data_IF_134855106198
#
_entry.id   IF_134855106198
#
_cell.length_a   1.000
_cell.length_b   1.000
_cell.length_c   1.000
_cell.angle_alpha   90.00
_cell.angle_beta   90.00
_cell.angle_gamma   90.00
#
_symmetry.space_group_name_H-M   'P 1'
#
loop_
_entity.id
_entity.type
_entity.pdbx_description
1 polymer ?
#
# COMPACT_ATOMS: atom_id res chain seq x y z
N UNK A 1 7.71 19.10 -11.79
CA UNK A 1 6.17 19.67 -12.30
C UNK A 1 5.16 19.07 -12.43
N UNK A 2 4.60 18.07 -13.15
CA UNK A 2 3.75 17.22 -13.02
C UNK A 2 3.04 16.74 -11.87
N UNK A 3 3.52 16.13 -10.85
CA UNK A 3 3.63 15.93 -9.65
C UNK A 3 3.01 16.68 -8.60
N UNK A 4 3.57 17.79 -9.00
CA UNK A 4 3.11 19.10 -8.10
C UNK A 4 1.46 19.29 -8.54
N UNK A 5 1.75 19.38 -9.81
CA UNK A 5 -0.17 19.71 -10.59
C UNK A 5 -0.84 18.88 -10.04
N UNK A 6 -0.42 16.98 -9.66
CA UNK A 6 -1.32 16.53 -9.48
C UNK A 6 -1.50 16.53 -8.13
N UNK A 7 -0.75 17.11 -7.38
CA UNK A 7 -1.15 17.48 -5.38
C UNK A 7 -1.44 18.57 -5.20
N UNK A 8 -1.96 19.50 -6.34
CA UNK A 8 -2.90 20.46 -6.09
C UNK A 8 -4.00 20.08 -6.55
N UNK A 9 -4.33 19.22 -7.57
CA UNK A 9 -5.96 18.81 -8.11
C UNK A 9 -6.36 17.92 -7.16
N UNK A 10 -5.24 17.19 -6.23
CA UNK A 10 -6.00 16.43 -5.00
C UNK A 10 -6.52 17.65 -4.13
N UNK A 11 -5.64 18.48 -3.84
CA UNK A 11 -6.27 19.23 -3.11
C UNK A 11 -7.28 19.89 -3.24
N UNK A 12 -7.65 20.20 -4.28
CA UNK A 12 -8.76 20.86 -4.98
C UNK A 12 -10.19 19.78 -4.98
N UNK A 13 -9.49 18.69 -5.52
CA UNK A 13 -10.73 17.65 -5.35
C UNK A 13 -11.27 16.71 -4.10
N UNK A 14 -10.29 17.17 -3.16
CA UNK A 14 -10.30 16.63 -1.65
C UNK A 14 -9.86 14.95 -1.82
N UNK A 15 -9.00 14.53 -2.91
CA UNK A 15 -8.81 13.09 -2.75
C UNK A 15 -7.71 12.65 -2.48
N UNK A 16 -7.20 11.44 -1.70
CA UNK A 16 -6.17 11.33 -1.76
C UNK A 16 -5.06 10.53 -3.08
N UNK A 17 -3.78 10.87 -2.19
CA UNK A 17 -3.00 10.32 -3.39
C UNK A 17 -2.42 9.11 -3.95
N UNK A 18 -2.23 8.35 -5.06
CA UNK A 18 -1.53 6.89 -5.56
C UNK A 18 0.03 7.36 -5.99
N UNK A 19 0.62 7.35 -5.27
CA UNK A 19 2.02 8.00 -5.79
C UNK A 19 2.79 6.68 -6.19
N UNK A 20 3.48 6.58 -7.02
CA UNK A 20 4.84 5.61 -7.18
C UNK A 20 5.96 6.40 -7.20
N UNK A 21 6.77 6.02 -6.57
CA UNK A 21 8.26 6.11 -6.19
C UNK A 21 9.13 4.78 -6.61
N UNK A 22 10.19 5.44 -7.06
CA UNK A 22 11.46 4.45 -7.30
C UNK A 22 12.61 4.86 -7.50
N UNK A 23 13.68 4.89 -7.05
CA UNK A 23 14.77 5.63 -6.53
C UNK A 23 14.49 7.15 -6.51
N UNK A 24 13.37 7.79 -5.61
CA UNK A 24 13.24 9.08 -5.57
C UNK A 24 13.00 9.38 -4.65
N UNK A 25 12.51 8.91 -3.58
CA UNK A 25 11.57 8.67 -2.27
C UNK A 25 11.98 9.71 -1.85
N UNK A 26 13.22 10.33 -1.38
CA UNK A 26 13.76 11.83 -0.80
C UNK A 26 13.34 12.76 -1.34
N UNK A 27 13.14 13.19 -2.61
CA UNK A 27 12.67 13.99 -3.70
C UNK A 27 11.02 13.83 -3.69
N UNK A 28 10.38 12.71 -3.84
CA UNK A 28 9.07 12.73 -3.26
C UNK A 28 8.63 13.30 -2.28
N UNK A 29 9.32 13.12 -0.92
CA UNK A 29 9.23 13.23 0.24
C UNK A 29 9.03 14.99 0.21
N UNK A 30 10.06 15.40 0.05
CA UNK A 30 10.18 17.46 0.00
C UNK A 30 9.17 17.79 -0.82
N UNK A 31 8.53 17.34 -2.01
CA UNK A 31 7.88 17.73 -2.79
C UNK A 31 6.39 17.37 -1.94
N UNK A 32 6.06 16.66 -1.32
CA UNK A 32 4.69 16.13 -0.29
C UNK A 32 5.10 17.31 0.52
N UNK A 33 6.12 17.54 1.14
CA UNK A 33 6.00 18.48 2.43
C UNK A 33 5.82 19.51 2.07
N UNK A 34 6.64 19.96 0.64
CA UNK A 34 6.44 21.77 0.43
C UNK A 34 4.95 21.56 0.03
N UNK A 35 4.32 20.31 -0.47
CA UNK A 35 2.98 21.01 -0.72
C UNK A 35 1.98 20.58 0.02
N UNK A 36 2.41 20.41 1.13
CA UNK A 36 1.51 20.27 2.65
C UNK A 36 0.67 19.19 2.59
N UNK A 37 0.87 18.34 1.91
CA UNK A 37 0.42 16.75 1.19
C UNK A 37 -0.10 15.83 2.16
N UNK A 38 0.39 15.66 3.51
CA UNK A 38 -0.37 15.39 4.42
C UNK A 38 -1.46 16.15 5.06
N UNK A 39 -1.77 17.22 4.42
CA UNK A 39 -3.14 17.52 4.93
C UNK A 39 -4.45 16.41 4.20
N UNK A 40 -3.88 15.87 2.97
CA UNK A 40 -5.28 15.09 2.06
C UNK A 40 -4.24 13.51 2.48
N UNK A 41 -3.25 13.23 2.33
CA UNK A 41 -3.10 12.04 2.88
C UNK A 41 -3.01 11.03 1.09
N UNK A 42 -2.30 10.03 1.32
CA UNK A 42 -2.05 9.05 0.21
C UNK A 42 -1.61 7.64 0.58
N UNK A 43 -1.54 7.02 -0.49
CA UNK A 43 -0.94 5.79 -0.86
C UNK A 43 0.32 5.71 -1.41
N UNK A 44 2.03 5.32 -0.48
CA UNK A 44 2.53 4.69 -1.80
C UNK A 44 2.75 2.94 -2.14
N UNK A 45 2.61 3.22 -3.16
CA UNK A 45 1.81 2.03 -3.88
C UNK A 45 3.10 1.36 -4.49
N UNK A 46 2.97 -0.09 -4.63
CA UNK A 46 4.18 -1.00 -5.07
C UNK A 46 5.69 -0.97 -4.31
N UNK A 47 5.34 -0.75 -2.68
CA UNK A 47 6.21 -0.09 -1.81
C UNK A 47 7.38 -1.09 -1.67
N UNK A 48 9.10 -0.60 -1.75
CA UNK A 48 10.09 -0.68 -1.94
C UNK A 48 11.08 -0.29 -1.47
N UNK A 49 10.82 1.13 -0.99
CA UNK A 49 11.72 1.87 0.28
C UNK A 49 11.91 1.15 1.23
N UNK A 50 12.42 1.81 2.06
CA UNK A 50 13.23 1.42 3.68
C UNK A 50 12.26 1.59 4.60
N UNK A 51 12.80 0.58 6.17
CA UNK A 51 11.30 0.72 7.32
C UNK A 51 11.29 2.87 7.86
N UNK A 52 12.39 3.48 7.67
CA UNK A 52 12.69 4.66 8.10
C UNK A 52 11.17 5.67 7.10
N UNK A 53 11.62 4.92 5.56
CA UNK A 53 10.99 5.89 4.88
C UNK A 53 9.77 5.39 5.52
N UNK A 54 9.41 4.42 5.38
CA UNK A 54 7.51 4.09 5.17
C UNK A 54 7.30 4.61 7.58
N UNK A 55 8.00 4.73 8.11
CA UNK A 55 7.56 5.44 9.47
C UNK A 55 7.49 7.05 9.21
N UNK A 56 8.08 7.63 8.42
CA UNK A 56 8.15 8.96 7.71
C UNK A 56 6.57 9.21 7.10
N UNK A 57 6.51 8.53 6.10
CA UNK A 57 5.01 8.10 5.63
C UNK A 57 4.02 8.46 6.60
N UNK A 58 4.37 7.62 8.09
CA UNK A 58 3.05 7.06 8.61
C UNK A 58 2.59 8.18 9.40
N UNK A 59 4.11 9.05 9.81
CA UNK A 59 3.98 10.78 10.63
C UNK A 59 3.03 11.53 9.67
N UNK A 60 2.92 11.69 8.14
CA UNK A 60 2.84 12.09 7.07
C UNK A 60 1.44 11.67 6.58
N UNK A 61 0.58 10.97 7.59
CA UNK A 61 -0.86 10.98 6.90
C UNK A 61 -1.07 9.65 5.75
N UNK A 62 0.27 9.27 5.25
CA UNK A 62 0.51 7.62 4.21
C UNK A 62 0.66 6.47 4.43
N UNK A 63 -0.31 6.15 3.65
CA UNK A 63 -0.54 4.87 3.89
C UNK A 63 0.71 3.82 2.82
N UNK A 64 0.42 2.73 2.95
CA UNK A 64 1.78 1.90 2.28
C UNK A 64 0.77 0.79 1.81
N UNK A 65 1.48 0.26 0.36
CA UNK A 65 0.63 -0.40 -0.11
C UNK A 65 1.66 -1.88 -0.85
N UNK A 66 1.71 -2.99 -0.35
CA UNK A 66 2.57 -4.01 -0.63
C UNK A 66 2.14 -4.96 -1.65
N UNK A 67 3.20 -5.01 -2.92
CA UNK A 67 2.81 -5.75 -3.92
C UNK A 67 3.05 -7.76 -3.19
N UNK A 68 3.10 -8.39 -4.38
CA UNK A 68 3.80 -9.70 -4.25
C UNK A 68 5.37 -9.80 -3.68
N UNK A 69 5.66 -8.71 -4.16
CA UNK A 69 7.59 -8.50 -3.45
C UNK A 69 7.13 -9.13 -1.91
N UNK A 70 6.69 -8.83 -1.01
CA UNK A 70 7.08 -9.22 0.17
C UNK A 70 7.30 -11.03 0.08
N UNK A 71 6.75 -11.59 -0.47
CA UNK A 71 7.23 -13.27 -0.80
C UNK A 71 8.48 -13.49 -1.44
N UNK A 72 8.74 -12.60 -1.81
CA UNK A 72 10.20 -13.14 -2.39
C UNK A 72 11.48 -12.97 -1.77
N UNK A 73 12.84 -13.93 -2.20
CA UNK A 73 13.50 -14.36 -1.10
C UNK A 73 14.53 -13.32 -0.71
N UNK A 74 14.60 -12.71 -1.73
CA UNK A 74 15.63 -10.93 -1.15
C UNK A 74 15.03 -9.85 -0.86
N UNK A 75 13.47 -9.97 -0.47
CA UNK A 75 12.96 -8.35 0.14
C UNK A 75 13.21 -8.26 1.61
N UNK A 76 13.92 -8.43 2.01
CA UNK A 76 13.99 -8.09 3.34
C UNK A 76 13.67 -7.17 4.15
N UNK A 77 14.48 -5.83 3.11
CA UNK A 77 14.16 -4.53 3.44
C UNK A 77 12.41 -4.61 3.59
N UNK A 78 11.87 -4.52 2.37
CA UNK A 78 10.50 -4.38 2.22
C UNK A 78 9.39 -5.58 3.58
N UNK A 79 9.85 -6.37 4.01
CA UNK A 79 9.29 -7.16 5.01
C UNK A 79 9.76 -6.02 6.41
N UNK A 80 10.94 -5.87 6.70
CA UNK A 80 11.14 -4.78 7.66
C UNK A 80 10.62 -4.05 7.84
N UNK A 81 10.56 -2.86 6.45
CA UNK A 81 9.15 -1.95 6.64
C UNK A 81 7.79 -2.27 7.53
N UNK A 82 7.09 -3.46 6.61
CA UNK A 82 6.41 -4.00 6.92
C UNK A 82 6.21 -4.29 8.39
N UNK A 83 7.24 -4.82 9.10
CA UNK A 83 7.38 -5.06 10.04
C UNK A 83 7.13 -3.62 11.12
N UNK A 84 7.64 -2.36 10.39
CA UNK A 84 7.87 -1.26 11.66
C UNK A 84 6.65 -0.07 11.31
N UNK A 85 5.54 -0.55 10.90
CA UNK A 85 4.61 0.14 10.71
C UNK A 85 3.74 -0.19 11.14
N UNK A 86 2.40 -0.14 11.87
CA UNK A 86 1.07 -0.44 12.43
C UNK A 86 0.15 -0.85 11.42
N UNK A 87 -0.55 -2.32 11.44
CA UNK A 87 -1.37 -2.53 10.33
C UNK A 87 -2.38 -1.49 9.58
N UNK A 88 -2.82 -0.84 10.54
CA UNK A 88 -3.24 -0.05 9.91
C UNK A 88 -3.01 1.18 8.83
N UNK A 89 -1.96 1.27 8.71
CA UNK A 89 -1.05 2.03 7.67
C UNK A 89 -0.99 1.24 6.42
N UNK A 90 -1.08 -0.04 6.16
CA UNK A 90 -0.80 -1.06 5.49
C UNK A 90 -2.14 -1.24 4.38
N UNK A 91 -1.94 -1.21 2.99
CA UNK A 91 -2.55 -1.96 2.39
C UNK A 91 -2.13 -3.14 1.62
N UNK A 92 -3.25 -3.75 0.48
CA UNK A 92 -2.69 -5.05 -0.22
C UNK A 92 -2.73 -4.54 -1.39
N UNK A 93 -1.94 -5.14 -2.17
CA UNK A 93 -2.31 -4.98 -3.54
C UNK A 93 -1.46 -6.00 -4.41
N UNK A 94 -1.97 -6.37 -5.65
CA UNK A 94 -0.94 -7.31 -7.06
C UNK A 94 -0.27 -6.19 -7.89
N UNK A 95 -0.29 -5.35 -8.08
CA UNK A 95 -0.16 -4.75 -9.13
C UNK A 95 0.26 -5.88 -10.36
N UNK A 96 -0.82 -6.25 -10.89
CA UNK A 96 -0.93 -6.93 -11.97
C UNK A 96 -1.20 -6.36 -12.86
N UNK A 97 -0.59 -7.06 -14.20
CA UNK A 97 0.41 -8.13 -14.50
C UNK A 97 1.31 -8.59 -14.07
N UNK A 98 2.22 -7.51 -12.94
CA UNK A 98 3.49 -7.85 -12.65
C UNK A 98 3.87 -7.90 -11.39
N UNK A 99 4.71 -8.37 -10.72
CA UNK A 99 5.14 -8.86 -9.30
C UNK A 99 3.81 -9.92 -8.59
N UNK A 100 4.12 -10.92 -9.52
CA UNK A 100 3.78 -12.51 -9.34
C UNK A 100 4.13 -12.79 -7.56
N UNK A 101 3.23 -13.14 -6.69
CA UNK A 101 4.15 -13.46 -5.39
C UNK A 101 4.67 -14.81 -5.86
N UNK A 102 5.60 -15.48 -5.28
CA UNK A 102 5.75 -16.98 -4.84
C UNK A 102 4.81 -17.56 -4.35
N UNK A 103 4.38 -18.53 -5.16
CA UNK A 103 5.28 -19.42 -6.20
C UNK A 103 5.00 -19.11 -7.77
N UNK A 104 3.99 -18.13 -7.97
CA UNK A 104 3.85 -17.69 -9.30
C UNK A 104 5.30 -16.36 -9.81
N UNK A 105 6.10 -16.51 -9.09
CA UNK A 105 6.94 -15.50 -9.46
C UNK A 105 7.92 -15.87 -10.99
N UNK A 106 7.72 -14.79 -11.88
CA UNK A 106 7.96 -14.27 -12.49
C UNK A 106 7.07 -14.87 -13.70
N UNK A 107 5.68 -15.31 -13.39
CA UNK A 107 4.74 -15.12 -14.49
C UNK A 107 3.69 -14.20 -14.26
N UNK A 108 2.77 -14.47 -15.06
CA UNK A 108 1.60 -12.85 -15.54
C UNK A 108 0.96 -13.19 -13.73
N UNK A 109 1.10 -11.85 -13.41
CA UNK A 109 0.30 -11.30 -11.80
C UNK A 109 -1.66 -11.34 -11.95
N UNK A 110 -2.51 -12.21 -11.35
CA UNK A 110 -3.74 -11.58 -11.07
C UNK A 110 -3.94 -11.22 -9.66
N UNK A 111 -5.46 -10.43 -9.76
CA UNK A 111 -5.64 -10.02 -8.74
C UNK A 111 -6.12 -10.84 -7.57
N UNK A 112 -6.17 -12.11 -7.99
CA UNK A 112 -6.35 -13.26 -6.87
C UNK A 112 -5.49 -13.93 -6.02
N UNK A 113 -4.33 -13.16 -6.93
CA UNK A 113 -2.63 -13.05 -6.34
C UNK A 113 -2.86 -12.71 -4.55
N UNK A 114 -3.34 -11.62 -4.67
CA UNK A 114 -3.29 -10.74 -2.87
C UNK A 114 -3.87 -11.59 -1.93
N UNK A 115 -4.42 -12.54 -1.92
CA UNK A 115 -4.40 -13.37 -1.08
C UNK A 115 -2.95 -14.24 -0.58
N UNK A 116 -2.16 -14.40 -1.48
CA UNK A 116 -0.66 -14.98 -1.53
C UNK A 116 -0.32 -13.80 -0.61
N UNK A 117 -0.03 -12.51 -0.91
CA UNK A 117 1.01 -11.43 -0.10
C UNK A 117 0.18 -11.50 0.96
N UNK A 118 -0.87 -11.26 1.84
CA UNK A 118 -1.70 -11.06 2.46
C UNK A 118 -1.32 -12.49 3.38
N UNK A 119 -1.04 -13.57 3.11
CA UNK A 119 -0.39 -15.17 3.72
C UNK A 119 0.59 -14.40 4.38
N UNK A 120 2.03 -13.60 3.56
CA UNK A 120 3.22 -13.53 3.66
C UNK A 120 3.35 -12.32 4.64
N UNK A 121 2.30 -10.92 4.46
CA UNK A 121 2.13 -10.34 5.23
C UNK A 121 1.70 -10.49 6.89
N UNK A 122 0.84 -11.35 7.04
CA UNK A 122 0.09 -12.54 8.27
C UNK A 122 1.50 -13.10 8.92
N UNK A 123 2.60 -13.88 8.21
CA UNK A 123 3.59 -13.81 8.77
C UNK A 123 4.62 -12.96 9.12
N UNK A 124 4.82 -12.14 8.38
CA UNK A 124 5.39 -11.21 8.59
C UNK A 124 5.28 -10.31 10.04
N UNK A 125 3.89 -10.26 10.15
CA UNK A 125 3.17 -9.58 11.56
C UNK A 125 3.25 -10.60 12.79
N UNK A 126 3.40 -11.64 12.37
CA UNK A 126 3.00 -12.69 13.13
C UNK A 126 1.21 -12.82 13.16
N UNK A 127 0.45 -12.56 13.19
CA UNK A 127 -0.85 -12.26 13.25
C UNK A 127 -1.73 -13.31 12.73
N UNK A 128 -3.03 -13.17 12.03
CA UNK A 128 -3.97 -14.31 11.20
C UNK A 128 -4.22 -13.41 10.06
N UNK A 129 -4.36 -14.63 8.87
CA UNK A 129 -4.77 -13.91 7.71
C UNK A 129 -5.71 -13.57 7.92
N UNK A 130 -6.89 -13.61 8.74
CA UNK A 130 -8.31 -13.31 8.77
C UNK A 130 -8.21 -11.53 9.50
N UNK A 131 -7.23 -11.56 10.54
CA UNK A 131 -7.25 -9.63 11.05
C UNK A 131 -6.29 -9.17 10.07
N UNK A 132 -5.04 -9.62 9.14
CA UNK A 132 -4.75 -8.88 7.95
C UNK A 132 -5.92 -8.83 6.89
N UNK A 133 -6.49 -9.46 6.87
CA UNK A 133 -7.84 -9.16 5.74
C UNK A 133 -8.92 -8.42 6.33
N UNK A 134 -8.89 -8.43 7.44
CA UNK A 134 -9.86 -7.61 7.99
C UNK A 134 -9.55 -6.17 8.37
N UNK A 135 -8.51 -5.88 8.68
CA UNK A 135 -7.81 -4.07 8.72
C UNK A 135 -7.24 -3.82 7.26
N UNK A 136 -6.74 -4.46 6.57
CA UNK A 136 -5.99 -4.26 5.28
C UNK A 136 -7.57 -3.58 4.25
N UNK A 137 -8.60 -4.48 4.25
CA UNK A 137 -9.65 -4.21 3.74
C UNK A 137 -10.14 -2.54 4.12
N UNK A 138 -10.32 -2.55 5.49
CA UNK A 138 -11.22 -1.27 6.23
C UNK A 138 -9.85 -0.44 6.08
N UNK A 139 -8.87 -0.59 5.91
CA UNK A 139 -7.51 0.69 5.38
C UNK A 139 -7.79 0.93 4.09
N UNK A 140 -8.33 -0.01 2.47
CA UNK A 140 -8.50 0.11 1.75
C UNK A 140 -9.75 0.87 1.22
N UNK A 141 -11.20 0.38 2.39
CA UNK A 141 -12.47 0.82 2.28
C UNK A 141 -12.16 2.91 2.73
N UNK A 142 -11.48 2.64 3.50
CA UNK A 142 -11.50 4.07 3.85
C UNK A 142 -10.73 5.08 2.89
N UNK A 143 -9.97 4.25 2.82
CA UNK A 143 -9.18 5.74 1.44
C UNK A 143 -9.65 5.47 0.57
N UNK A 144 -10.14 4.74 0.09
CA UNK A 144 -11.11 5.00 -1.55
C UNK A 144 -12.52 5.50 -1.50
N UNK A 145 -13.26 5.26 0.14
CA UNK A 145 -13.70 5.97 0.62
C UNK A 145 -15.53 5.23 0.34
N UNK A 146 -15.10 4.16 0.03
CA UNK A 146 -16.05 2.77 -0.41
C UNK A 146 -17.18 2.38 1.09
N UNK A 147 -18.48 2.69 1.03
CA UNK A 147 -19.33 1.86 1.80
C UNK A 147 -19.36 0.39 1.99
N UNK A 148 -19.87 -0.60 3.08
CA UNK A 148 -20.22 -1.62 2.44
C UNK A 148 -21.43 -1.93 1.71
N UNK A 149 -22.71 -0.93 1.79
CA UNK A 149 -23.71 -1.32 1.07
C UNK A 149 -23.32 -0.92 -0.65
N UNK A 150 -22.18 -0.86 -1.18
CA UNK A 150 -21.50 -0.39 -2.50
C UNK A 150 -20.81 -1.54 -3.01
N UNK A 151 -20.28 -2.25 -2.10
CA UNK A 151 -19.50 -2.96 -2.30
C UNK A 151 -20.25 -4.88 -2.68
N UNK A 152 -20.36 -5.39 -4.47
CA UNK A 152 -21.11 -6.42 -4.62
C UNK A 152 -20.87 -7.71 -4.13
N UNK A 153 -19.39 -7.53 -3.50
CA UNK A 153 -19.08 -8.97 -2.98
C UNK A 153 -19.12 -9.00 -1.19
N UNK A 154 -19.98 -8.47 -0.53
CA UNK A 154 -20.52 -8.56 0.51
C UNK A 154 -21.70 -10.23 0.71
N UNK A 155 -21.90 -10.42 -0.32
CA UNK A 155 -22.74 -11.61 -0.39
C UNK A 155 -21.58 -12.69 -0.59
N UNK A 156 -20.81 -12.68 -0.87
CA UNK A 156 -19.14 -13.29 -0.86
C UNK A 156 -19.31 -13.97 0.15
N UNK A 157 -19.49 -15.19 0.80
CA UNK A 157 -18.89 -15.92 2.77
C UNK A 157 -17.94 -16.29 1.30
N UNK A 158 -16.25 -16.26 2.72
CA UNK A 158 -15.45 -16.74 2.16
C UNK A 158 -15.41 -18.21 2.55
#
# INVERSE_FOLDING_TARGET
RWFRIQIEVAHECKLPLIIHSREAGNRCLEVLKEMEAEKIGGVFHCYAEDAEFAKTLHEMNFLVSFPGILSFPKADQVRDAAKAIPLEQIMLETDAPYLAPVPFRGKRCESAHVRITAEHLARVKGISLEEIATVTTRNAMNFYRLTPEETPWNQISL
#
